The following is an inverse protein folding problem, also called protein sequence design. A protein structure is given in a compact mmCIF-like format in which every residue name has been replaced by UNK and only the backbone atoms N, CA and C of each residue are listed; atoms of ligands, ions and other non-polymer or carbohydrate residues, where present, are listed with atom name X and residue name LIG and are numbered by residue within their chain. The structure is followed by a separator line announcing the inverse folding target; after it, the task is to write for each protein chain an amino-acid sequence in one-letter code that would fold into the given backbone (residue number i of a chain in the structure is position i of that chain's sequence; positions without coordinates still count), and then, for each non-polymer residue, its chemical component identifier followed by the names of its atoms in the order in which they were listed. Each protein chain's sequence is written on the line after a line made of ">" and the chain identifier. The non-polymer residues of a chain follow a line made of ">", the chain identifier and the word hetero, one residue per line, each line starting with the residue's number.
data_IF_577489538998
#
_entry.id   IF_577489538998
#
_cell.length_a   1.000
_cell.length_b   1.000
_cell.length_c   1.000
_cell.angle_alpha   90.00
_cell.angle_beta   90.00
_cell.angle_gamma   90.00
#
_symmetry.space_group_name_H-M   'P 1'
#
loop_
_entity.id
_entity.type
_entity.pdbx_description
1 polymer ?
#
# COMPACT_ATOMS: atom_id res chain seq x y z
N UNK A 1 3.92 61.26 -48.00
CA UNK A 1 3.42 60.77 -47.79
C UNK A 1 3.47 59.63 -46.87
N UNK A 2 3.39 59.04 -46.59
CA UNK A 2 3.71 57.63 -45.50
C UNK A 2 3.55 57.08 -44.86
N UNK A 3 3.50 55.72 -45.43
CA UNK A 3 2.66 54.66 -45.62
C UNK A 3 3.41 54.59 -44.06
N UNK A 4 1.74 53.84 -42.98
CA UNK A 4 2.27 53.24 -42.22
C UNK A 4 2.36 51.80 -42.06
N UNK A 5 2.95 51.07 -42.17
CA UNK A 5 2.70 49.89 -42.10
C UNK A 5 2.39 49.64 -40.72
N UNK A 6 1.42 49.48 -40.60
CA UNK A 6 0.81 49.11 -38.78
C UNK A 6 0.92 47.88 -39.06
N UNK A 7 2.46 47.74 -38.81
CA UNK A 7 2.65 45.87 -38.16
C UNK A 7 1.67 45.02 -37.75
N UNK A 8 1.02 44.44 -38.30
CA UNK A 8 0.04 43.99 -36.94
C UNK A 8 0.69 42.97 -36.92
N UNK A 9 1.80 43.10 -35.67
CA UNK A 9 1.89 42.01 -34.88
C UNK A 9 0.88 40.62 -35.16
N UNK A 10 0.80 39.79 -35.61
CA UNK A 10 -0.15 38.76 -35.26
C UNK A 10 0.64 38.19 -33.79
N UNK A 11 -0.33 38.08 -32.80
CA UNK A 11 0.35 37.99 -31.61
C UNK A 11 -0.73 36.75 -32.32
N UNK A 12 0.03 35.65 -32.28
CA UNK A 12 -0.16 34.41 -32.45
C UNK A 12 -0.17 34.13 -30.98
N UNK A 13 -1.23 33.94 -30.39
CA UNK A 13 -1.33 33.54 -29.19
C UNK A 13 -0.99 32.15 -29.43
N UNK A 14 -0.25 31.59 -29.09
CA UNK A 14 -0.01 30.07 -29.01
C UNK A 14 -0.34 29.49 -27.76
N UNK A 15 -1.96 29.00 -27.97
CA UNK A 15 -1.93 28.58 -26.79
C UNK A 15 -1.39 27.53 -26.62
N UNK A 16 -0.50 27.60 -25.51
CA UNK A 16 0.03 26.39 -25.06
C UNK A 16 -1.28 25.67 -24.74
N UNK A 17 -1.46 25.01 -25.60
CA UNK A 17 -2.28 23.96 -24.57
C UNK A 17 -1.03 23.14 -23.78
N UNK A 18 -1.38 23.41 -22.36
CA UNK A 18 -0.29 22.64 -21.35
C UNK A 18 -1.37 21.27 -21.11
N UNK A 19 -0.77 20.29 -22.70
CA UNK A 19 -1.15 18.91 -22.26
C UNK A 19 -1.06 18.69 -21.20
N UNK A 20 -1.78 19.20 -19.83
CA UNK A 20 -1.23 18.00 -18.61
C UNK A 20 -1.90 16.90 -18.95
N UNK A 21 -1.00 15.99 -19.83
CA UNK A 21 -1.35 14.65 -19.78
C UNK A 21 -1.67 14.54 -18.31
N UNK A 22 -2.53 14.03 -17.22
CA UNK A 22 -2.53 13.74 -16.16
C UNK A 22 -2.18 12.23 -16.25
N UNK A 23 -0.99 12.39 -16.25
CA UNK A 23 0.13 10.90 -16.25
C UNK A 23 -1.14 10.17 -14.81
N UNK A 24 -1.64 8.44 -15.50
CA UNK A 24 -2.60 8.03 -14.13
C UNK A 24 -1.66 7.87 -13.14
N UNK A 25 -2.14 8.44 -11.88
CA UNK A 25 -1.19 8.25 -10.89
C UNK A 25 -0.55 7.17 -10.32
N UNK A 26 0.27 6.52 -10.67
CA UNK A 26 0.73 5.70 -10.57
C UNK A 26 0.28 4.99 -9.12
N UNK A 27 -0.67 4.48 -8.89
CA UNK A 27 -0.98 3.83 -7.32
C UNK A 27 0.57 3.79 -6.79
N UNK A 28 1.12 4.28 -5.89
CA UNK A 28 2.35 3.77 -5.07
C UNK A 28 1.74 2.67 -4.62
N UNK A 29 2.35 1.57 -4.28
CA UNK A 29 2.07 0.85 -3.03
C UNK A 29 2.58 1.38 -1.54
N UNK A 30 1.80 1.10 -1.07
CA UNK A 30 2.31 1.42 0.66
C UNK A 30 2.86 0.23 1.45
N UNK A 31 3.49 0.88 1.97
CA UNK A 31 4.20 -0.47 3.25
C UNK A 31 3.63 0.26 4.70
N UNK A 32 2.51 -0.85 5.27
CA UNK A 32 1.91 -0.53 6.49
C UNK A 32 2.72 -1.91 7.63
N UNK A 33 2.82 -1.12 8.80
CA UNK A 33 3.04 -2.00 9.85
C UNK A 33 2.68 -2.65 11.23
N UNK A 34 2.36 -3.56 10.90
CA UNK A 34 1.46 -4.32 12.61
C UNK A 34 2.82 -5.00 13.51
N UNK A 35 2.72 -4.26 15.09
CA UNK A 35 3.69 -4.49 15.87
C UNK A 35 3.03 -5.29 16.74
N UNK A 36 3.87 -6.44 17.09
CA UNK A 36 3.65 -7.30 18.09
C UNK A 36 4.52 -7.07 19.63
N UNK A 37 3.24 -7.04 20.26
CA UNK A 37 3.81 -6.75 22.10
C UNK A 37 2.69 -6.93 23.08
N UNK A 38 2.73 -7.45 23.65
CA UNK A 38 2.16 -8.10 24.82
C UNK A 38 1.09 -9.24 24.06
N UNK A 39 1.83 -10.72 23.40
CA UNK A 39 1.05 -11.18 23.11
C UNK A 39 0.33 -10.50 22.30
N UNK A 40 -0.05 -10.02 21.41
CA UNK A 40 -0.80 -9.24 20.33
C UNK A 40 -0.60 -8.61 19.32
N UNK A 41 -1.26 -8.64 18.05
CA UNK A 41 -1.23 -7.96 17.06
C UNK A 41 -1.64 -6.36 16.87
N UNK A 42 -1.00 -5.46 16.40
CA UNK A 42 -1.48 -3.89 16.58
C UNK A 42 -0.78 -3.53 15.58
N UNK A 43 -2.21 -2.67 14.76
CA UNK A 43 -3.65 -3.55 14.64
C UNK A 43 -3.97 -5.03 14.57
N UNK A 44 -4.91 -5.35 15.06
CA UNK A 44 -5.14 -6.78 14.69
C UNK A 44 -5.93 -6.82 13.56
N UNK A 45 -6.44 -5.73 13.00
CA UNK A 45 -7.11 -5.83 12.08
C UNK A 45 -7.18 -4.51 11.00
N UNK A 46 -6.53 -5.30 9.51
CA UNK A 46 -6.04 -3.50 8.64
C UNK A 46 -6.32 -4.24 7.34
N UNK A 47 -6.71 -2.97 7.04
CA UNK A 47 -7.01 -3.21 5.19
C UNK A 47 -5.94 -2.17 4.16
N UNK A 48 -5.78 -3.35 3.49
CA UNK A 48 -4.46 -2.71 2.63
C UNK A 48 -4.81 -3.04 0.89
N UNK A 49 -4.55 -2.54 0.17
CA UNK A 49 -4.90 -2.78 -1.43
C UNK A 49 -3.78 -3.96 -2.06
N UNK A 50 -4.15 -4.41 -3.09
CA UNK A 50 -3.38 -5.27 -4.07
C UNK A 50 -2.11 -4.65 -4.36
N UNK A 51 -1.16 -5.08 -4.23
CA UNK A 51 0.07 -4.42 -4.26
C UNK A 51 0.96 -3.67 -2.76
N UNK A 52 0.25 -3.87 -1.67
CA UNK A 52 0.70 -3.28 -0.37
C UNK A 52 1.54 -4.33 0.08
N UNK A 53 2.55 -3.57 0.99
CA UNK A 53 3.49 -4.40 1.46
C UNK A 53 3.28 -4.64 2.99
N UNK A 54 2.66 -5.27 4.02
CA UNK A 54 2.94 -5.47 5.65
C UNK A 54 4.01 -6.04 6.15
N UNK A 55 4.62 -5.28 6.94
CA UNK A 55 5.49 -5.78 7.68
C UNK A 55 5.41 -5.55 9.48
N UNK A 56 5.40 -6.95 9.99
CA UNK A 56 5.15 -7.43 11.33
C UNK A 56 6.64 -7.30 11.83
N UNK A 57 6.21 -6.72 12.69
CA UNK A 57 7.91 -6.33 13.86
C UNK A 57 7.64 -7.04 15.68
N UNK A 58 8.82 -8.03 15.71
CA UNK A 58 8.11 -8.29 17.00
C UNK A 58 8.88 -7.59 17.84
N UNK A 59 8.13 -6.82 18.81
CA UNK A 59 8.71 -6.06 19.89
C UNK A 59 8.38 -6.24 21.31
N UNK A 60 8.17 -7.99 21.32
CA UNK A 60 8.17 -8.77 22.80
C UNK A 60 9.50 -9.57 22.73
N UNK A 61 9.90 -9.67 23.90
CA UNK A 61 11.21 -10.12 24.28
C UNK A 61 11.18 -11.57 24.44
N UNK A 62 10.09 -12.32 23.67
CA UNK A 62 9.75 -13.40 22.96
C UNK A 62 9.47 -13.82 21.97
N UNK A 63 10.16 -14.71 21.22
CA UNK A 63 9.59 -14.99 19.86
C UNK A 63 8.21 -15.21 19.31
N UNK A 64 8.11 -14.73 18.54
CA UNK A 64 6.43 -14.88 17.36
C UNK A 64 6.41 -15.67 16.29
N UNK A 65 5.83 -15.90 15.69
CA UNK A 65 5.72 -16.31 14.05
C UNK A 65 4.07 -15.67 13.65
N UNK A 66 4.37 -15.61 12.03
CA UNK A 66 3.26 -15.60 11.77
C UNK A 66 2.95 -16.29 10.54
N UNK A 67 1.53 -16.55 10.70
CA UNK A 67 0.85 -17.57 9.84
C UNK A 67 -0.30 -17.62 9.87
N UNK A 68 -0.41 -17.57 7.87
CA UNK A 68 -1.57 -17.87 7.46
C UNK A 68 -1.59 -18.96 6.53
N UNK A 69 -2.48 -19.97 6.87
CA UNK A 69 -2.25 -21.12 6.86
C UNK A 69 -2.65 -21.23 4.99
N UNK A 70 -1.55 -21.84 4.38
CA UNK A 70 -1.54 -22.47 2.78
C UNK A 70 -1.27 -20.67 2.23
N UNK A 71 -1.30 -19.88 3.10
CA UNK A 71 -0.98 -18.14 2.32
C UNK A 71 0.62 -17.63 2.84
N UNK A 72 0.96 -17.83 3.65
CA UNK A 72 2.32 -17.59 3.95
C UNK A 72 2.64 -17.47 5.43
N UNK A 73 3.63 -17.77 5.55
CA UNK A 73 4.62 -18.37 7.28
C UNK A 73 5.99 -17.95 7.29
N UNK A 74 5.93 -17.11 8.58
CA UNK A 74 7.40 -16.57 8.75
C UNK A 74 8.25 -17.61 9.92
N UNK A 75 9.55 -17.59 9.40
CA UNK A 75 10.35 -18.07 11.04
C UNK A 75 10.05 -17.21 12.08
N UNK A 76 10.70 -17.68 13.06
CA UNK A 76 10.44 -17.27 14.46
C UNK A 76 11.39 -16.01 14.48
N UNK A 77 10.63 -14.88 14.74
CA UNK A 77 10.81 -13.56 14.79
C UNK A 77 11.20 -13.48 16.37
N UNK A 78 12.62 -13.21 16.52
CA UNK A 78 13.19 -12.55 17.54
C UNK A 78 13.09 -11.24 18.09
N UNK A 79 12.79 -10.90 19.13
CA UNK A 79 12.96 -9.15 19.60
C UNK A 79 13.67 -8.59 18.20
N UNK A 80 12.57 -7.42 17.99
CA UNK A 80 13.13 -6.60 16.42
C UNK A 80 13.38 -7.37 15.36
N UNK A 81 13.31 -8.47 15.31
CA UNK A 81 12.98 -9.52 14.22
C UNK A 81 11.88 -8.72 13.20
N UNK A 82 11.88 -8.91 12.20
CA UNK A 82 10.49 -8.52 10.75
C UNK A 82 10.55 -9.51 9.96
N UNK A 83 9.29 -9.40 9.41
CA UNK A 83 9.03 -9.99 8.52
C UNK A 83 7.88 -9.36 7.63
N UNK A 84 7.59 -9.85 6.37
CA UNK A 84 7.22 -8.50 5.27
C UNK A 84 6.41 -9.49 3.78
N UNK A 85 5.61 -9.21 4.04
CA UNK A 85 4.39 -9.93 2.79
C UNK A 85 3.79 -9.19 1.70
N UNK A 86 3.77 -9.24 0.59
CA UNK A 86 3.31 -8.02 -0.12
C UNK A 86 1.80 -9.13 -0.96
N UNK A 87 0.83 -8.38 -0.61
CA UNK A 87 -0.34 -8.74 -0.94
C UNK A 87 -0.75 -8.65 -2.78
N UNK A 88 -0.81 -9.77 -3.61
CA UNK A 88 -0.73 -9.82 -4.95
C UNK A 88 -2.25 -10.11 -4.83
N UNK A 89 -3.39 -10.35 -4.27
CA UNK A 89 -4.19 -10.71 -4.39
C UNK A 89 -5.45 -10.58 -3.51
N UNK A 90 -6.71 -10.26 -3.82
CA UNK A 90 -7.61 -9.44 -2.87
C UNK A 90 -8.29 -10.58 -2.55
N UNK A 91 -8.79 -10.08 -0.61
CA UNK A 91 -9.40 -11.16 -0.05
C UNK A 91 -9.23 -10.84 1.76
N UNK A 92 -9.43 -12.15 2.22
CA UNK A 92 -9.32 -11.61 3.85
C UNK A 92 -8.29 -12.68 4.49
N UNK A 93 -7.13 -12.04 4.81
CA UNK A 93 -6.19 -13.28 5.25
C UNK A 93 -5.64 -13.60 6.78
N UNK A 94 -6.27 -14.39 7.29
CA UNK A 94 -6.65 -14.92 8.67
C UNK A 94 -4.85 -15.36 8.98
N UNK A 95 -4.95 -14.57 10.20
CA UNK A 95 -3.27 -15.29 10.26
C UNK A 95 -3.30 -15.10 11.90
N UNK A 96 -2.36 -15.84 12.60
CA UNK A 96 -1.89 -16.25 13.94
C UNK A 96 -0.54 -16.46 14.30
N UNK A 97 -0.38 -16.70 15.84
CA UNK A 97 1.26 -16.98 15.85
C UNK A 97 1.33 -18.48 15.93
N UNK A 98 2.45 -18.91 15.33
CA UNK A 98 2.49 -20.43 15.50
C UNK A 98 2.81 -20.90 16.86
N UNK A 99 3.28 -20.20 17.58
CA UNK A 99 4.04 -20.68 18.71
C UNK A 99 2.91 -20.22 20.11
N UNK A 100 1.77 -19.08 20.12
CA UNK A 100 0.73 -18.85 20.71
C UNK A 100 -0.49 -18.63 19.77
N UNK A 101 -1.20 -19.82 19.79
CA UNK A 101 -2.38 -19.56 18.93
C UNK A 101 -3.58 -18.83 18.88
N UNK A 102 -3.75 -18.39 20.14
CA UNK A 102 -4.72 -17.65 20.33
C UNK A 102 -4.35 -16.06 20.06
N UNK A 103 -3.40 -15.90 19.38
CA UNK A 103 -2.52 -14.22 19.04
C UNK A 103 -3.09 -14.07 17.47
N UNK A 104 -3.91 -13.83 17.54
CA UNK A 104 -4.78 -13.77 15.57
C UNK A 104 -5.13 -12.47 15.35
N UNK A 105 -4.73 -11.92 14.10
CA UNK A 105 -5.09 -10.83 13.30
C UNK A 105 -5.65 -11.51 11.86
N UNK A 106 -6.41 -10.43 11.33
CA UNK A 106 -6.32 -10.22 9.70
C UNK A 106 -5.77 -9.06 8.67
N UNK A 107 -5.67 -9.62 8.07
CA UNK A 107 -5.62 -8.37 6.92
C UNK A 107 -6.41 -8.41 5.67
N UNK A 108 -7.21 -7.66 5.44
CA UNK A 108 -8.16 -7.42 4.57
C UNK A 108 -7.54 -6.66 3.25
N UNK A 109 -7.56 -7.48 1.93
CA UNK A 109 -6.55 -6.57 0.64
C UNK A 109 -7.53 -6.39 -0.20
N UNK A 110 -7.67 -4.91 -0.81
CA UNK A 110 -8.96 -5.01 -1.81
C UNK A 110 -8.11 -4.55 -2.89
N UNK A 111 -9.02 -4.35 -3.79
CA UNK A 111 -8.52 -4.41 -5.21
C UNK A 111 -8.14 -2.97 -5.57
N UNK A 112 -6.72 -2.66 -5.88
CA UNK A 112 -5.88 -1.07 -6.09
C UNK A 112 -6.89 -0.52 -6.53
N UNK A 113 -7.66 -0.10 -7.35
CA UNK A 113 -8.46 0.29 -7.87
C UNK A 113 -9.91 0.21 -7.07
N UNK A 114 -9.92 0.67 -6.08
CA UNK A 114 -11.53 0.00 -5.47
C UNK A 114 -12.85 1.18 -6.28
N UNK A 115 -12.45 2.47 -6.86
CA UNK A 115 -13.09 3.02 -7.39
C UNK A 115 -14.09 1.99 -8.51
N UNK A 116 -13.01 1.14 -8.94
CA UNK A 116 -13.52 0.74 -10.18
C UNK A 116 -15.21 -0.26 -9.70
N UNK A 117 -15.05 -0.18 -8.97
CA UNK A 117 -15.93 -1.39 -8.25
C UNK A 117 -17.41 -0.70 -8.26
N UNK A 118 -17.96 -0.83 -9.33
CA UNK A 118 -19.17 -0.24 -9.14
C UNK A 118 -19.69 -0.87 -9.80
N UNK A 119 -19.98 -1.21 -9.59
CA UNK A 119 -21.07 -1.94 -10.11
C UNK A 119 -21.31 -2.28 -9.53
#
# INVERSE_FOLDING_TARGET
>A
MKVLNAVRGGFAAALLLALVSALPGTAHAASLEVKIGNFTFGPQKITVKVGDTVTWINEDDIPHTIVSTGKFRSKALDTEDKYSFTFTTAGTYEYFCGLHPHMQGSIVVETATGSAATQ
#
